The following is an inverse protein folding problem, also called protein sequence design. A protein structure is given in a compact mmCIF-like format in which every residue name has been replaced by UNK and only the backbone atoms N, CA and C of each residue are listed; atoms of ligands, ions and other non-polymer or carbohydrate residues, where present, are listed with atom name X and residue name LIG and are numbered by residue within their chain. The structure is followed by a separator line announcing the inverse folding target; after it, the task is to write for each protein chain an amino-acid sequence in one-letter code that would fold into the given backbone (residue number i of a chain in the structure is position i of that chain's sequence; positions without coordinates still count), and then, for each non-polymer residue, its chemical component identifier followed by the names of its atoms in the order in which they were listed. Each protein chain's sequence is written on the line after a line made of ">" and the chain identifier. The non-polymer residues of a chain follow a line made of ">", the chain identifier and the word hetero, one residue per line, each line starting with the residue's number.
data_IF_353296853102
#
_entry.id   IF_353296853102
#
_cell.length_a   1.000
_cell.length_b   1.000
_cell.length_c   1.000
_cell.angle_alpha   90.00
_cell.angle_beta   90.00
_cell.angle_gamma   90.00
#
_symmetry.space_group_name_H-M   'P 1'
#
loop_
_entity.id
_entity.type
_entity.pdbx_description
1 polymer ?
#
# COMPACT_ATOMS: atom_id res chain seq x y z
N UNK A 1 4.94 2.03 -21.51
CA UNK A 1 5.93 3.00 -21.45
C UNK A 1 6.53 2.62 -20.05
N UNK A 2 7.60 2.79 -19.72
CA UNK A 2 8.61 3.17 -18.54
C UNK A 2 9.09 4.26 -18.50
N UNK A 3 9.22 4.56 -17.34
CA UNK A 3 9.77 5.70 -16.22
C UNK A 3 10.80 6.52 -17.00
N UNK A 4 11.93 5.60 -17.66
CA UNK A 4 13.33 5.76 -18.33
C UNK A 4 13.08 6.11 -19.56
N UNK A 5 11.74 5.91 -20.48
CA UNK A 5 11.23 6.29 -22.04
C UNK A 5 10.82 7.62 -21.81
N UNK A 6 9.76 7.51 -20.47
CA UNK A 6 9.29 8.86 -20.40
C UNK A 6 10.45 10.34 -19.93
N UNK A 7 11.06 9.82 -19.31
CA UNK A 7 12.46 10.90 -19.42
C UNK A 7 13.17 11.59 -19.98
N UNK A 8 13.27 10.42 -21.50
CA UNK A 8 13.92 10.15 -22.19
C UNK A 8 13.19 11.20 -23.01
N UNK A 9 12.39 11.22 -23.20
CA UNK A 9 10.99 11.56 -24.20
C UNK A 9 10.79 13.53 -23.50
N UNK A 10 10.86 13.75 -21.74
CA UNK A 10 10.94 15.01 -21.96
C UNK A 10 11.69 15.95 -21.68
N UNK A 11 13.38 14.80 -21.98
CA UNK A 11 14.58 15.61 -21.76
C UNK A 11 14.98 15.95 -20.15
N UNK A 12 14.59 15.00 -19.73
CA UNK A 12 15.21 14.96 -17.46
C UNK A 12 15.29 14.15 -17.49
N UNK A 13 15.82 14.01 -16.00
CA UNK A 13 16.18 12.91 -15.45
C UNK A 13 14.97 12.46 -14.86
N UNK A 14 14.59 10.67 -14.68
CA UNK A 14 14.02 10.04 -14.08
C UNK A 14 13.72 10.69 -12.91
N UNK A 15 14.79 10.81 -11.71
CA UNK A 15 14.85 11.64 -10.48
C UNK A 15 13.27 12.81 -11.03
N UNK A 16 13.40 13.39 -11.76
CA UNK A 16 13.11 14.87 -12.41
C UNK A 16 11.46 14.13 -12.14
N UNK A 17 10.90 13.04 -13.36
CA UNK A 17 9.83 12.87 -12.98
C UNK A 17 9.05 12.21 -12.06
N UNK A 18 10.73 11.08 -11.38
CA UNK A 18 9.55 11.15 -9.89
C UNK A 18 9.24 12.22 -9.03
N UNK A 19 9.79 13.10 -9.10
CA UNK A 19 9.44 14.67 -7.98
C UNK A 19 8.01 14.97 -8.84
N UNK A 20 7.68 14.80 -10.03
CA UNK A 20 6.89 15.63 -10.94
C UNK A 20 5.64 14.55 -10.53
N UNK A 21 5.81 13.65 -10.19
CA UNK A 21 5.13 12.74 -9.98
C UNK A 21 4.30 12.23 -8.53
N UNK A 22 5.39 12.29 -7.54
CA UNK A 22 4.69 12.29 -6.21
C UNK A 22 4.77 13.89 -5.64
N UNK A 23 4.62 15.14 -6.54
CA UNK A 23 4.90 16.17 -6.16
C UNK A 23 5.80 16.89 -5.07
N UNK A 24 6.76 16.21 -4.88
CA UNK A 24 8.04 16.49 -3.68
C UNK A 24 9.05 17.01 -4.70
N UNK A 25 9.55 18.00 -3.80
CA UNK A 25 10.93 18.88 -4.09
C UNK A 25 10.54 19.92 -5.31
N UNK A 26 11.64 20.44 -5.52
CA UNK A 26 11.43 21.84 -6.24
C UNK A 26 11.40 21.40 -7.76
N UNK A 27 10.83 21.30 -8.28
CA UNK A 27 10.40 21.28 -10.27
C UNK A 27 10.24 22.62 -10.92
N UNK A 28 10.63 23.19 -11.70
CA UNK A 28 10.72 24.44 -12.90
C UNK A 28 9.16 24.15 -13.39
N UNK A 29 8.12 25.22 -13.17
CA UNK A 29 7.02 24.57 -13.61
C UNK A 29 6.54 24.34 -15.29
N UNK A 30 7.89 25.10 -15.99
CA UNK A 30 7.51 24.77 -17.41
C UNK A 30 8.16 23.23 -17.66
N UNK A 31 9.16 22.97 -16.86
CA UNK A 31 9.54 21.36 -16.28
C UNK A 31 8.04 20.37 -16.40
N UNK A 32 7.71 20.85 -15.38
CA UNK A 32 6.18 20.25 -14.79
C UNK A 32 5.37 19.98 -16.10
N UNK A 33 4.78 21.20 -16.16
CA UNK A 33 3.86 21.15 -17.45
C UNK A 33 4.28 20.14 -18.69
N UNK A 34 5.33 20.19 -18.81
CA UNK A 34 6.23 19.54 -20.04
C UNK A 34 5.82 18.25 -19.91
N UNK A 35 5.99 17.24 -18.83
CA UNK A 35 6.12 16.38 -17.92
C UNK A 35 4.68 15.54 -17.99
N UNK A 36 3.93 16.62 -17.14
CA UNK A 36 2.44 16.17 -17.30
C UNK A 36 1.92 15.93 -18.63
N UNK A 37 1.91 17.19 -19.14
CA UNK A 37 1.89 16.71 -20.71
C UNK A 37 2.08 15.27 -21.32
N UNK A 38 3.22 14.89 -21.03
CA UNK A 38 3.37 13.47 -22.06
C UNK A 38 3.00 12.53 -20.91
N UNK A 39 2.96 12.61 -19.61
CA UNK A 39 1.83 11.31 -19.23
C UNK A 39 0.37 11.81 -19.51
N UNK A 40 -0.19 12.52 -19.97
CA UNK A 40 -1.89 12.65 -20.16
C UNK A 40 -1.36 12.33 -21.34
N UNK A 41 -0.60 12.57 -22.52
CA UNK A 41 -0.71 12.02 -23.95
C UNK A 41 -0.27 10.43 -23.93
N UNK A 42 0.56 9.85 -23.38
CA UNK A 42 0.88 8.85 -23.56
C UNK A 42 0.41 7.55 -22.51
N UNK A 43 -0.82 8.05 -21.59
CA UNK A 43 -1.29 7.67 -20.32
C UNK A 43 -0.93 6.69 -19.94
N UNK A 44 0.54 6.80 -19.04
CA UNK A 44 1.58 6.62 -18.30
C UNK A 44 0.65 6.46 -17.22
N UNK A 45 1.00 5.26 -16.85
CA UNK A 45 0.37 4.87 -14.75
C UNK A 45 1.82 4.46 -14.44
N UNK A 46 2.09 5.30 -13.34
CA UNK A 46 3.32 4.91 -12.48
C UNK A 46 3.33 3.26 -11.95
N UNK A 47 4.08 2.95 -12.43
CA UNK A 47 4.28 1.01 -11.79
C UNK A 47 4.47 1.13 -10.04
N UNK A 48 3.52 1.27 -9.49
CA UNK A 48 3.50 1.16 -7.89
C UNK A 48 4.20 0.20 -7.36
N UNK A 49 4.82 -0.93 -7.93
CA UNK A 49 5.33 -2.17 -7.46
C UNK A 49 6.89 -1.55 -7.70
N UNK A 50 7.38 -0.66 -8.61
CA UNK A 50 8.94 -0.47 -9.28
C UNK A 50 8.90 1.13 -8.12
N UNK A 51 7.56 1.74 -7.74
CA UNK A 51 7.55 2.97 -6.49
C UNK A 51 8.04 2.32 -5.32
N UNK A 52 7.66 1.19 -4.66
CA UNK A 52 7.42 0.52 -3.99
C UNK A 52 9.14 0.30 -3.61
N UNK A 53 9.11 -0.45 -4.76
CA UNK A 53 10.96 -0.93 -4.37
C UNK A 53 11.83 0.27 -4.17
N UNK A 54 11.85 1.52 -5.14
CA UNK A 54 12.64 2.56 -4.90
C UNK A 54 12.40 3.04 -3.56
N UNK A 55 11.27 3.37 -3.42
CA UNK A 55 10.70 4.16 -1.86
C UNK A 55 11.02 3.76 -0.63
N UNK A 56 11.45 2.36 -0.45
CA UNK A 56 11.29 1.24 0.66
C UNK A 56 9.87 1.68 1.13
N UNK A 57 8.40 1.77 0.59
CA UNK A 57 7.29 2.68 1.49
C UNK A 57 6.02 1.43 0.07
N UNK A 58 5.92 0.37 1.13
CA UNK A 58 4.26 0.15 0.87
C UNK A 58 2.88 1.00 0.72
N UNK A 59 2.37 0.55 -0.36
CA UNK A 59 1.08 1.18 -0.45
C UNK A 59 -0.17 0.01 -0.13
N UNK A 60 0.32 -0.54 0.67
CA UNK A 60 -0.98 -1.62 1.07
C UNK A 60 -1.21 -1.85 2.67
N UNK A 61 -2.36 -1.96 2.70
CA UNK A 61 -2.38 -2.24 4.22
C UNK A 61 -3.38 -3.44 3.98
N UNK A 62 -2.88 -4.32 5.37
CA UNK A 62 -3.24 -5.49 5.54
C UNK A 62 -4.97 -5.58 6.55
N UNK A 63 -5.64 -6.58 6.39
CA UNK A 63 -7.29 -6.55 6.95
C UNK A 63 -7.25 -7.66 7.36
N UNK A 64 -6.95 -8.43 8.45
CA UNK A 64 -7.33 -9.73 9.24
C UNK A 64 -8.42 -9.84 9.73
N UNK A 65 -9.92 -10.17 9.43
CA UNK A 65 -10.99 -10.49 10.32
C UNK A 65 -11.36 -12.16 10.10
N UNK A 66 -12.05 -12.86 11.02
CA UNK A 66 -12.63 -14.04 11.77
C UNK A 66 -13.47 -14.09 10.76
N UNK A 67 -13.96 -14.18 9.55
CA UNK A 67 -14.72 -14.20 8.98
C UNK A 67 -15.55 -13.44 8.07
N UNK A 68 -16.10 -13.07 6.75
CA UNK A 68 -17.10 -12.22 6.38
C UNK A 68 -18.46 -12.86 6.12
N UNK A 69 -18.88 -14.15 6.48
CA UNK A 69 -20.34 -14.64 6.48
C UNK A 69 -20.93 -13.07 7.80
N UNK A 70 -20.66 -12.71 8.95
CA UNK A 70 -21.34 -11.96 9.80
C UNK A 70 -21.20 -10.35 8.96
N UNK A 71 -22.64 -9.87 9.11
CA UNK A 71 -23.19 -8.40 8.52
C UNK A 71 -22.08 -7.40 9.22
N UNK A 72 -21.75 -7.56 10.44
CA UNK A 72 -20.81 -6.59 11.28
C UNK A 72 -19.25 -6.19 10.41
N UNK A 73 -18.92 -7.70 10.23
CA UNK A 73 -17.23 -7.77 9.60
C UNK A 73 -17.46 -7.03 7.80
N UNK A 74 -18.60 -7.26 7.02
CA UNK A 74 -18.72 -6.80 5.63
C UNK A 74 -18.88 -4.89 5.79
N UNK A 75 -19.48 -4.41 7.14
CA UNK A 75 -19.33 -2.82 7.42
C UNK A 75 -17.75 -2.45 7.44
N UNK A 76 -17.62 -2.75 8.17
CA UNK A 76 -16.26 -2.39 8.63
C UNK A 76 -14.54 -2.68 7.69
N UNK A 77 -15.03 -4.28 6.47
CA UNK A 77 -14.20 -4.14 5.29
C UNK A 77 -14.60 -2.96 4.34
N UNK A 78 -15.94 -2.54 4.33
CA UNK A 78 -16.55 -1.45 3.67
C UNK A 78 -16.06 -0.07 3.95
N UNK A 79 -15.89 -0.09 4.96
CA UNK A 79 -15.19 1.48 5.64
C UNK A 79 -14.07 1.42 5.70
N UNK A 80 -13.15 0.56 5.58
CA UNK A 80 -11.76 -0.12 5.81
C UNK A 80 -11.23 0.48 4.41
N UNK A 81 -11.84 0.00 2.81
CA UNK A 81 -12.02 -0.02 1.74
C UNK A 81 -11.88 0.89 1.58
N UNK A 82 -13.08 1.92 2.10
CA UNK A 82 -13.17 4.03 1.57
C UNK A 82 -12.51 4.13 1.69
N UNK A 83 -12.16 4.10 3.34
CA UNK A 83 -10.85 4.91 3.67
C UNK A 83 -9.42 4.94 3.19
N UNK A 84 -9.12 3.99 2.80
CA UNK A 84 -7.69 3.26 2.37
C UNK A 84 -7.87 4.26 0.66
N UNK A 85 -8.53 4.07 0.25
CA UNK A 85 -8.53 4.54 -1.12
C UNK A 85 -8.34 5.81 -1.32
N UNK A 86 -9.09 6.73 -0.56
CA UNK A 86 -8.83 7.73 0.15
C UNK A 86 -7.46 8.04 0.12
N UNK A 87 -6.83 7.48 0.38
CA UNK A 87 -5.20 7.80 0.97
C UNK A 87 -4.20 7.47 0.10
N UNK A 88 -5.03 6.32 -0.88
CA UNK A 88 -4.10 6.04 -2.24
C UNK A 88 -3.71 4.44 -1.93
N UNK A 89 -3.63 3.92 -0.58
CA UNK A 89 -3.62 2.34 0.24
C UNK A 89 -4.65 1.58 -0.98
N UNK A 90 -3.96 0.73 -1.14
CA UNK A 90 -5.08 -0.73 -1.33
C UNK A 90 -5.21 -1.69 -0.12
N UNK A 91 -6.28 -2.17 -0.11
CA UNK A 91 -6.89 -3.10 1.13
C UNK A 91 -6.49 -4.21 0.52
N UNK A 92 -5.83 -5.17 1.13
CA UNK A 92 -5.64 -6.53 1.31
C UNK A 92 -6.12 -7.22 2.54
N UNK A 93 -7.50 -8.04 1.90
CA UNK A 93 -8.28 -8.79 3.39
C UNK A 93 -7.68 -9.90 2.87
N UNK A 94 -7.78 -10.74 4.52
CA UNK A 94 -7.27 -12.39 4.88
C UNK A 94 -8.32 -12.50 6.00
N UNK A 95 -8.76 -13.37 5.25
CA UNK A 95 -9.99 -14.56 6.25
C UNK A 95 -9.37 -15.73 7.51
N UNK A 96 -9.18 -15.50 8.54
CA UNK A 96 -8.75 -16.09 9.68
C UNK A 96 -9.66 -16.79 9.53
N UNK A 97 -10.71 -16.89 9.33
CA UNK A 97 -11.96 -18.43 9.06
C UNK A 97 -11.97 -18.71 10.65
N UNK A 98 -11.97 -17.88 11.35
CA UNK A 98 -11.94 -18.09 12.91
C UNK A 98 -11.28 -18.99 13.63
N UNK A 99 -10.29 -18.92 13.18
CA UNK A 99 -8.98 -19.96 13.40
C UNK A 99 -7.54 -19.27 13.91
N UNK A 100 -7.03 -19.16 14.72
CA UNK A 100 -6.01 -18.90 15.43
C UNK A 100 -4.67 -19.43 14.59
N UNK A 101 -4.24 -20.42 14.50
CA UNK A 101 -3.29 -20.93 13.58
C UNK A 101 -3.56 -19.99 12.44
N UNK A 102 -4.34 -19.73 11.29
CA UNK A 102 -4.84 -19.45 10.21
C UNK A 102 -4.20 -17.81 10.94
N UNK A 103 -5.13 -16.98 11.32
CA UNK A 103 -4.86 -15.71 11.54
C UNK A 103 -3.45 -15.40 12.23
N UNK A 104 -2.48 -16.32 13.10
CA UNK A 104 -1.31 -16.05 12.61
C UNK A 104 -0.33 -16.54 11.28
N UNK A 105 -0.66 -16.92 10.74
CA UNK A 105 -0.05 -17.43 9.29
C UNK A 105 -0.31 -16.01 8.48
N UNK A 106 -1.34 -15.20 8.45
CA UNK A 106 -1.70 -13.96 7.94
C UNK A 106 -1.13 -12.89 8.64
N UNK A 107 -0.42 -13.12 9.89
CA UNK A 107 0.43 -11.98 10.54
C UNK A 107 1.95 -12.25 10.31
N UNK A 108 2.25 -13.18 9.85
CA UNK A 108 3.81 -13.84 9.39
C UNK A 108 3.18 -13.05 7.78
N UNK A 109 2.98 -13.11 6.75
CA UNK A 109 2.21 -12.64 5.47
C UNK A 109 2.69 -10.73 5.73
N UNK A 110 1.45 -9.97 6.67
CA UNK A 110 1.79 -8.97 6.46
C UNK A 110 2.85 -8.67 6.46
N UNK A 111 3.74 -9.48 7.86
CA UNK A 111 5.19 -8.85 7.30
C UNK A 111 6.34 -8.86 5.83
N UNK A 112 5.96 -10.33 5.90
CA UNK A 112 7.01 -10.48 4.39
C UNK A 112 6.35 -10.29 3.28
N UNK A 113 5.41 -9.60 3.28
CA UNK A 113 4.61 -8.49 2.48
C UNK A 113 5.11 -6.93 2.41
N UNK A 114 5.79 -6.81 3.52
CA UNK A 114 5.84 -5.23 4.14
C UNK A 114 4.89 -4.64 3.89
N UNK A 115 4.18 -4.90 4.53
CA UNK A 115 2.32 -4.08 4.51
C UNK A 115 3.00 -2.76 5.18
N UNK A 116 2.15 -1.83 5.05
CA UNK A 116 2.60 -0.52 5.40
C UNK A 116 1.52 -0.02 7.10
N UNK A 117 0.48 -1.13 6.77
CA UNK A 117 0.09 -1.08 8.23
C UNK A 117 -1.09 -2.24 8.26
N UNK A 118 -1.26 -2.80 9.01
CA UNK A 118 -2.50 -3.92 9.70
C UNK A 118 -3.87 -3.66 10.51
N UNK A 119 -4.78 -3.69 10.09
CA UNK A 119 -5.78 -3.98 10.50
C UNK A 119 -6.61 -5.14 10.60
N UNK A 120 -6.44 -5.58 12.36
CA UNK A 120 -6.88 -6.89 12.70
C UNK A 120 -8.18 -6.49 13.73
N UNK A 121 -9.19 -7.62 13.38
CA UNK A 121 -9.56 -8.43 14.37
C UNK A 121 -9.96 -9.68 15.14
N UNK A 122 -9.38 -9.70 16.12
CA UNK A 122 -8.73 -11.05 16.36
C UNK A 122 -9.57 -11.74 16.59
N UNK A 123 -9.55 -12.88 16.67
CA UNK A 123 -10.31 -14.08 16.97
C UNK A 123 -10.35 -14.59 18.22
N UNK A 124 -8.78 -14.03 18.66
CA UNK A 124 -8.71 -14.02 20.53
C UNK A 124 -7.97 -12.81 21.15
N UNK A 125 -8.68 -12.33 21.52
CA UNK A 125 -8.05 -10.95 22.45
C UNK A 125 -7.01 -11.14 23.41
N UNK A 126 -7.34 -12.37 23.81
CA UNK A 126 -6.56 -12.72 25.32
C UNK A 126 -5.65 -13.75 24.70
N UNK A 127 -5.19 -13.95 23.62
CA UNK A 127 -3.93 -14.33 22.93
C UNK A 127 -2.71 -13.76 23.20
N UNK A 128 -1.82 -14.56 24.15
CA UNK A 128 -0.49 -13.66 24.12
C UNK A 128 0.53 -14.03 23.18
N UNK A 129 0.43 -14.76 22.38
CA UNK A 129 0.96 -14.65 21.04
C UNK A 129 0.95 -13.72 20.03
N UNK A 130 -0.06 -13.76 20.27
CA UNK A 130 -1.01 -12.69 19.18
C UNK A 130 -0.34 -11.38 19.36
N UNK A 131 -0.20 -10.85 20.80
CA UNK A 131 0.01 -9.90 21.30
C UNK A 131 1.79 -9.61 21.20
N UNK A 132 2.73 -10.57 21.22
CA UNK A 132 4.10 -10.90 20.61
C UNK A 132 4.29 -10.65 19.11
N UNK A 133 3.39 -11.20 18.86
CA UNK A 133 3.61 -11.04 17.09
C UNK A 133 2.68 -9.58 16.53
N UNK A 134 2.50 -9.39 17.54
CA UNK A 134 1.60 -7.53 16.88
C UNK A 134 2.98 -6.69 17.39
N UNK A 135 3.26 -6.39 18.84
CA UNK A 135 4.56 -5.66 19.20
C UNK A 135 5.60 -5.95 18.32
N UNK A 136 6.25 -6.76 17.56
CA UNK A 136 7.20 -7.52 16.91
C UNK A 136 6.93 -6.32 15.35
N UNK A 137 5.57 -6.40 15.12
CA UNK A 137 5.50 -5.71 13.99
C UNK A 137 5.21 -4.06 13.60
N UNK A 138 4.86 -3.60 15.36
CA UNK A 138 5.45 -2.39 15.78
C UNK A 138 6.82 -1.75 15.50
N UNK A 139 7.31 -2.62 15.83
CA UNK A 139 9.00 -2.60 16.07
C UNK A 139 9.90 -2.16 15.16
N UNK A 140 8.96 -2.79 13.95
CA UNK A 140 9.63 -3.03 12.45
C UNK A 140 9.36 -1.93 11.61
N UNK A 141 8.35 -0.74 12.00
CA UNK A 141 7.88 0.19 11.51
C UNK A 141 7.06 -0.51 10.48
#
# INVERSE_FOLDING_TARGET
>A
MNIKEMAKLAGVSCATISRVLNDSGYVKEDTRKKVMGIIKEYNYTPNMIARSLSSKDSFTIGMIIPGVGEKQYGKILEGAAKETAKHGYSLVFMDSENDQKTEKKWLEEVKNQHMKGLVLVPVCSENKELRGALQELEEQG
#
